data_IF_761836859265
#
_entry.id   IF_761836859265
#
_cell.length_a   1.000
_cell.length_b   1.000
_cell.length_c   1.000
_cell.angle_alpha   90.00
_cell.angle_beta   90.00
_cell.angle_gamma   90.00
#
_symmetry.space_group_name_H-M   'P 1'
#
loop_
_entity.id
_entity.type
_entity.pdbx_description
1 polymer ?
#
# COMPACT_ATOMS: atom_id res chain seq x y z
N UNK A 1 12.88 -9.84 -0.09
CA UNK A 1 13.12 -9.77 1.34
C UNK A 1 13.73 -9.35 2.04
N UNK A 2 15.09 -9.04 1.53
CA UNK A 2 16.04 -8.23 1.91
C UNK A 2 15.78 -7.15 1.55
N UNK A 3 15.70 -6.21 0.33
CA UNK A 3 15.08 -4.96 0.61
C UNK A 3 14.04 -4.45 0.90
N UNK A 4 13.09 -4.87 1.39
CA UNK A 4 11.58 -4.67 2.73
C UNK A 4 11.96 -4.54 3.59
N UNK A 5 12.83 -6.00 4.52
CA UNK A 5 13.36 -5.54 5.75
C UNK A 5 14.35 -4.04 5.55
N UNK A 6 14.70 -3.99 5.10
CA UNK A 6 15.97 -2.56 5.06
C UNK A 6 15.34 -1.57 4.85
N UNK A 7 13.82 -1.53 4.44
CA UNK A 7 12.97 -0.36 4.40
C UNK A 7 12.30 -0.60 5.95
N UNK A 8 11.80 -1.50 6.22
CA UNK A 8 11.03 -1.38 7.41
C UNK A 8 12.47 -1.47 8.64
N UNK A 9 13.08 -1.51 8.79
CA UNK A 9 14.06 -1.24 9.74
C UNK A 9 14.36 0.29 9.69
N UNK A 10 14.43 0.79 8.31
CA UNK A 10 15.11 2.17 8.59
C UNK A 10 14.31 3.51 8.66
N UNK A 11 12.94 2.68 8.31
CA UNK A 11 12.17 3.52 8.09
C UNK A 11 11.12 3.84 9.66
N UNK A 12 11.43 3.06 10.65
CA UNK A 12 11.29 2.34 11.91
C UNK A 12 9.25 2.53 11.40
N UNK A 13 8.98 1.53 10.91
CA UNK A 13 7.55 1.68 10.03
C UNK A 13 6.77 0.82 11.19
N UNK A 14 5.71 1.50 11.75
CA UNK A 14 4.75 1.45 13.04
C UNK A 14 3.91 0.09 12.20
N UNK A 15 3.06 0.40 10.99
CA UNK A 15 2.22 -0.22 10.99
C UNK A 15 2.77 -0.38 9.29
N UNK A 16 2.32 -2.12 8.63
CA UNK A 16 2.58 -2.48 7.59
C UNK A 16 1.04 -3.06 7.12
N UNK A 17 0.45 -1.85 5.89
CA UNK A 17 -1.34 -2.71 5.18
C UNK A 17 -0.62 -3.57 4.24
N UNK A 18 -0.88 -4.59 4.15
CA UNK A 18 -0.66 -5.81 3.33
C UNK A 18 -1.70 -6.20 2.71
N UNK A 19 -2.06 -6.12 0.95
CA UNK A 19 -2.94 -6.31 0.24
C UNK A 19 -2.95 -8.26 0.11
N UNK A 20 -3.42 -8.47 0.77
CA UNK A 20 -3.63 -9.72 0.88
C UNK A 20 -5.67 -10.91 0.50
N UNK A 21 -5.27 -10.07 -0.86
CA UNK A 21 -6.83 -9.97 -1.36
C UNK A 21 -7.33 -11.26 -0.51
N UNK A 22 -7.08 -12.65 -0.36
CA UNK A 22 -7.83 -13.79 -0.43
C UNK A 22 -7.97 -14.20 0.84
N UNK A 23 -7.41 -13.46 1.67
CA UNK A 23 -7.42 -13.85 3.44
C UNK A 23 -6.72 -12.54 4.19
N UNK A 24 -7.98 -11.77 4.16
CA UNK A 24 -7.84 -10.78 5.43
C UNK A 24 -7.58 -10.60 6.71
N UNK A 25 -7.94 -12.03 7.06
CA UNK A 25 -7.61 -13.04 8.28
C UNK A 25 -6.88 -13.03 9.00
N UNK A 26 -5.61 -12.95 8.15
CA UNK A 26 -3.87 -12.95 8.84
C UNK A 26 -3.90 -14.30 8.26
N UNK A 27 -4.12 -15.44 7.61
CA UNK A 27 -4.02 -16.56 7.56
C UNK A 27 -3.26 -16.67 5.99
N UNK A 28 -3.74 -15.45 5.43
CA UNK A 28 -2.94 -15.11 3.60
C UNK A 28 -1.54 -15.55 4.08
N UNK A 29 -1.04 -15.76 2.73
CA UNK A 29 0.19 -16.55 2.68
C UNK A 29 0.80 -15.52 2.42
N UNK A 30 0.99 -14.12 2.09
CA UNK A 30 1.63 -13.48 2.34
C UNK A 30 1.60 -12.64 3.67
N UNK A 31 -0.02 -12.22 4.33
CA UNK A 31 0.63 -11.92 5.66
C UNK A 31 1.27 -12.59 6.51
N UNK A 32 1.19 -13.95 5.92
CA UNK A 32 2.36 -15.07 7.34
C UNK A 32 3.45 -14.35 7.14
N UNK A 33 4.05 -14.45 5.64
CA UNK A 33 5.51 -14.61 5.09
C UNK A 33 6.35 -13.42 6.30
N UNK A 34 5.21 -12.06 6.00
CA UNK A 34 5.97 -11.19 6.73
C UNK A 34 5.62 -10.95 8.36
N UNK A 35 4.72 -11.40 9.03
CA UNK A 35 4.94 -12.30 10.12
C UNK A 35 5.78 -12.63 10.80
N UNK A 36 6.49 -13.92 10.01
CA UNK A 36 7.65 -14.20 9.86
C UNK A 36 8.80 -13.59 9.95
N UNK A 37 8.73 -12.60 8.85
CA UNK A 37 9.38 -11.37 9.00
C UNK A 37 10.05 -10.93 9.98
N UNK A 38 8.83 -10.40 10.39
CA UNK A 38 8.51 -9.10 11.30
C UNK A 38 9.41 -10.34 12.98
N UNK A 39 8.30 -11.42 12.87
CA UNK A 39 9.68 -12.13 14.36
C UNK A 39 11.01 -12.70 14.14
N UNK A 40 11.54 -12.68 12.74
CA UNK A 40 12.69 -12.17 12.86
C UNK A 40 13.77 -11.17 12.93
N UNK A 41 13.22 -10.06 13.12
CA UNK A 41 13.31 -8.68 13.12
C UNK A 41 13.62 -8.25 14.81
N UNK A 42 14.50 -7.31 14.73
CA UNK A 42 14.41 -6.66 16.52
C UNK A 42 13.51 -5.44 16.52
N UNK A 43 12.83 -5.26 15.19
CA UNK A 43 11.85 -4.08 15.57
C UNK A 43 10.45 -4.58 15.35
N UNK A 44 9.29 -4.03 16.11
CA UNK A 44 7.63 -4.52 16.17
C UNK A 44 7.02 -3.28 15.52
N UNK A 45 6.27 -3.96 14.47
CA UNK A 45 5.08 -3.61 13.57
C UNK A 45 4.20 -3.89 13.33
N UNK A 46 3.10 -3.22 13.49
CA UNK A 46 1.27 -3.66 13.13
C UNK A 46 1.32 -4.59 11.91
N UNK A 47 0.84 -5.26 11.38
CA UNK A 47 0.36 -5.85 10.18
C UNK A 47 -1.09 -5.88 10.10
N UNK A 48 -1.46 -5.36 9.30
CA UNK A 48 -2.77 -5.03 8.55
C UNK A 48 -3.20 -5.61 6.80
N UNK A 49 -3.61 -6.47 7.18
CA UNK A 49 -4.18 -7.13 6.25
C UNK A 49 -5.32 -6.68 5.46
N UNK A 50 -5.02 -5.89 4.09
CA UNK A 50 -6.29 -5.36 3.49
C UNK A 50 -6.82 -6.13 2.51
N UNK A 51 -8.14 -5.83 1.76
CA UNK A 51 -8.81 -6.17 0.76
C UNK A 51 -9.58 -5.06 0.12
N UNK A 52 -8.95 -4.40 -1.14
CA UNK A 52 -9.22 -3.30 -1.93
C UNK A 52 -11.04 -4.14 -2.66
N UNK A 53 -11.85 -3.39 -1.96
CA UNK A 53 -13.46 -3.65 -2.59
C UNK A 53 -13.40 -2.60 -4.46
N UNK A 54 -13.19 -1.17 -3.65
CA UNK A 54 -13.57 -0.19 -4.56
C UNK A 54 -12.84 -0.71 -6.07
N UNK A 55 -13.00 -0.15 -7.31
CA UNK A 55 -12.67 -0.14 -8.54
C UNK A 55 -11.35 0.12 -8.22
N UNK A 56 -9.93 -0.06 -8.85
CA UNK A 56 -8.59 -0.48 -9.09
C UNK A 56 -8.72 1.18 -9.38
N UNK A 57 -8.95 1.58 -10.66
CA UNK A 57 -8.86 2.32 -11.65
C UNK A 57 -9.66 3.96 -10.69
N UNK A 58 -11.17 3.75 -9.95
CA UNK A 58 -10.99 4.75 -9.19
C UNK A 58 -10.10 5.45 -8.14
N UNK A 59 -9.64 4.15 -7.68
CA UNK A 59 -8.65 4.31 -6.18
C UNK A 59 -7.43 5.35 -6.50
N UNK A 60 -6.86 5.08 -7.93
CA UNK A 60 -5.98 5.19 -8.99
C UNK A 60 -6.23 7.24 -8.79
N UNK A 61 -7.07 7.70 -9.40
CA UNK A 61 -7.72 8.62 -9.93
C UNK A 61 -7.80 9.66 -8.74
N UNK A 62 -8.28 9.16 -7.37
CA UNK A 62 -8.22 9.70 -5.71
C UNK A 62 -6.91 10.70 -5.64
N UNK A 63 -5.75 10.00 -6.70
CA UNK A 63 -4.28 10.80 -6.58
C UNK A 63 -4.19 12.08 -7.24
N UNK A 64 -5.15 12.25 -8.03
CA UNK A 64 -4.92 13.31 -8.72
C UNK A 64 -4.95 14.62 -8.16
N UNK A 65 -5.97 14.89 -6.78
CA UNK A 65 -6.00 16.32 -6.18
C UNK A 65 -4.71 16.07 -5.18
N UNK A 66 -4.43 15.39 -4.23
CA UNK A 66 -3.38 15.19 -3.72
C UNK A 66 -1.99 15.58 -4.55
N UNK A 67 -2.24 14.99 -5.78
CA UNK A 67 -0.44 15.58 -6.49
C UNK A 67 -0.26 16.77 -7.59
N UNK A 68 -1.94 16.97 -7.61
CA UNK A 68 -1.89 18.40 -8.51
C UNK A 68 -1.70 19.35 -7.29
N UNK A 69 -2.29 19.92 -5.75
CA UNK A 69 -2.14 20.27 -5.16
C UNK A 69 -1.13 20.54 -3.94
N UNK A 70 -0.28 19.71 -4.15
CA UNK A 70 1.12 19.40 -3.46
C UNK A 70 0.96 18.99 -2.15
N UNK A 71 -0.06 18.23 -2.27
CA UNK A 71 -0.38 17.50 -0.85
C UNK A 71 0.16 16.13 -0.81
N UNK A 72 0.94 15.21 -1.77
CA UNK A 72 1.39 14.09 -1.78
C UNK A 72 2.50 14.34 -2.74
N UNK A 73 3.74 14.05 -2.37
CA UNK A 73 5.27 14.03 -2.57
C UNK A 73 5.86 12.22 -2.91
N UNK A 74 6.18 12.21 -4.37
CA UNK A 74 7.31 11.37 -4.45
C UNK A 74 8.72 11.49 -4.07
N UNK A 75 9.07 11.08 -3.10
CA UNK A 75 10.76 11.91 -3.25
C UNK A 75 11.70 10.73 -4.12
N UNK A 76 12.79 11.34 -4.71
CA UNK A 76 13.89 10.64 -5.17
C UNK A 76 14.62 9.42 -5.17
N UNK A 77 13.75 8.84 -4.02
CA UNK A 77 14.75 7.79 -3.74
C UNK A 77 13.73 6.24 -4.34
N UNK A 78 12.91 6.37 -5.54
CA UNK A 78 12.61 5.50 -5.83
C UNK A 78 13.50 5.09 -7.54
N UNK A 79 13.21 4.08 -7.82
CA UNK A 79 13.55 3.70 -9.21
C UNK A 79 13.60 4.43 -10.53
N UNK A 80 14.15 4.91 -11.43
CA UNK A 80 13.58 5.59 -12.66
C UNK A 80 12.51 4.80 -13.15
N UNK A 81 12.20 3.61 -13.18
CA UNK A 81 11.46 2.69 -13.75
C UNK A 81 9.95 2.97 -13.42
N UNK A 82 9.93 3.01 -11.92
CA UNK A 82 8.45 3.22 -11.36
C UNK A 82 8.11 4.42 -11.72
N UNK A 83 9.08 5.58 -11.70
CA UNK A 83 8.84 6.93 -11.93
C UNK A 83 8.00 6.63 -13.74
N UNK A 84 8.16 6.19 -14.39
CA UNK A 84 7.94 6.01 -15.86
C UNK A 84 6.48 5.70 -16.03
N UNK A 85 6.53 4.13 -15.25
CA UNK A 85 5.45 3.46 -14.66
C UNK A 85 4.33 5.03 -14.44
N UNK A 86 4.46 5.60 -13.34
CA UNK A 86 3.45 6.72 -12.70
C UNK A 86 3.36 7.63 -13.76
N UNK A 87 4.05 8.28 -14.31
CA UNK A 87 3.89 9.25 -15.23
C UNK A 87 3.44 8.91 -16.95
N UNK A 88 3.46 7.14 -17.24
CA UNK A 88 2.83 7.08 -18.11
C UNK A 88 1.78 6.03 -18.20
N UNK A 89 1.15 6.07 -17.12
CA UNK A 89 0.07 5.45 -16.53
C UNK A 89 -1.24 6.47 -17.24
N UNK A 90 -2.22 5.42 -18.12
CA UNK A 90 -3.81 6.51 -19.00
C UNK A 90 -5.20 5.57 -18.38
N UNK A 91 -4.59 4.55 -17.29
CA UNK A 91 -5.68 3.57 -17.08
C UNK A 91 -6.32 2.75 -18.50
N UNK A 92 -5.56 2.61 -19.89
CA UNK A 92 -5.56 1.69 -20.70
C UNK A 92 -5.36 -0.07 -21.05
N UNK A 93 -4.63 -0.27 -19.15
CA UNK A 93 -4.29 -1.63 -19.04
C UNK A 93 -3.15 -1.86 -19.55
N UNK A 94 -2.16 -0.74 -20.08
CA UNK A 94 -0.91 -1.10 -20.85
C UNK A 94 0.32 -0.94 -19.99
N UNK A 95 0.09 -0.18 -19.36
CA UNK A 95 0.90 0.37 -18.45
C UNK A 95 1.15 -0.10 -16.82
N UNK A 96 2.16 -0.53 -16.33
CA UNK A 96 2.37 -1.06 -14.52
C UNK A 96 1.61 0.31 -14.16
N UNK A 97 0.73 -0.74 -13.21
CA UNK A 97 -0.12 0.34 -12.39
C UNK A 97 0.48 0.00 -10.48
N UNK A 98 0.93 -0.96 -10.02
CA UNK A 98 1.17 -1.69 -9.13
C UNK A 98 1.80 -0.85 -7.50
N UNK A 99 2.45 0.60 -8.54
CA UNK A 99 3.08 1.22 -7.56
C UNK A 99 1.68 2.09 -7.46
N UNK A 100 1.23 2.91 -8.37
CA UNK A 100 0.31 3.55 -8.30
C UNK A 100 -1.32 3.28 -7.81
N UNK A 101 -1.26 1.71 -7.52
CA UNK A 101 -2.36 1.55 -6.90
C UNK A 101 -2.03 1.43 -5.08
N UNK A 102 -1.03 0.35 -4.84
CA UNK A 102 -0.36 0.62 -3.23
C UNK A 102 -0.04 2.20 -2.72
N UNK A 103 0.02 3.78 -3.72
CA UNK A 103 0.11 4.74 -3.22
C UNK A 103 -1.38 5.28 -2.99
N UNK A 104 -2.34 4.62 -4.08
CA UNK A 104 -3.58 5.20 -3.72
C UNK A 104 -4.04 4.43 -2.64
N UNK A 105 -3.94 3.34 -2.54
CA UNK A 105 -4.74 2.45 -1.26
C UNK A 105 -3.84 3.13 0.03
N UNK A 106 -2.33 3.33 0.21
CA UNK A 106 -2.20 3.95 1.21
C UNK A 106 -2.43 5.06 1.90
N UNK A 107 -2.69 6.27 0.43
CA UNK A 107 -3.56 7.27 0.33
C UNK A 107 -5.03 7.17 1.36
N UNK A 108 -5.40 6.28 0.60
CA UNK A 108 -7.14 6.35 1.10
C UNK A 108 -7.14 5.80 2.94
N UNK A 109 -6.60 4.85 3.14
CA UNK A 109 -6.10 4.25 4.49
C UNK A 109 -5.69 4.98 5.35
N UNK A 110 -4.97 6.41 4.86
CA UNK A 110 -4.43 7.48 6.00
C UNK A 110 -5.54 9.10 6.32
N UNK A 111 -5.54 8.63 4.82
CA UNK A 111 -7.08 10.31 4.74
C UNK A 111 -8.09 10.12 5.20
N UNK A 112 -8.72 8.89 5.02
CA UNK A 112 -10.33 8.50 5.06
C UNK A 112 -10.62 8.22 6.87
N UNK A 113 -11.71 8.41 7.23
CA UNK A 113 -12.63 8.23 8.46
C UNK A 113 -12.70 6.54 8.45
N UNK A 114 -12.97 5.88 9.21
CA UNK A 114 -13.30 4.62 9.57
C UNK A 114 -14.68 4.37 8.20
N UNK A 115 -16.05 5.00 8.79
CA UNK A 115 -16.86 4.68 7.36
C UNK A 115 -16.69 4.77 6.20
N UNK A 116 -15.82 6.33 6.06
CA UNK A 116 -15.58 6.32 4.48
C UNK A 116 -14.31 5.19 3.97
N UNK A 117 -13.49 5.14 4.80
CA UNK A 117 -12.24 3.32 4.48
C UNK A 117 -13.75 2.48 3.90
N UNK A 118 -14.24 1.89 4.84
CA UNK A 118 -15.31 0.81 4.10
C UNK A 118 -15.67 0.13 3.15
N UNK A 119 -15.87 1.47 2.65
CA UNK A 119 -16.34 1.71 1.02
C UNK A 119 -14.93 1.41 0.48
N UNK A 120 -14.06 1.17 0.76
CA UNK A 120 -12.78 1.41 -0.31
C UNK A 120 -12.33 -0.18 0.60
N UNK A 121 -12.09 -0.62 0.82
CA UNK A 121 -11.44 -2.12 1.81
C UNK A 121 -12.48 -2.34 2.70
N UNK A 122 -12.10 -3.52 2.60
CA UNK A 122 -12.35 -5.13 3.82
C UNK A 122 -11.93 -4.42 5.36
N UNK A 123 -13.09 -5.35 6.03
CA UNK A 123 -12.67 -5.08 7.41
C UNK A 123 -11.01 -5.49 7.83
N UNK A 124 -10.18 -4.36 8.51
CA UNK A 124 -8.87 -4.18 8.77
C UNK A 124 -9.22 -4.95 10.46
N UNK A 125 -7.98 -5.77 10.40
CA UNK A 125 -7.55 -6.57 11.82
C UNK A 125 -6.07 -5.92 11.92
N UNK A 126 -5.79 -5.85 12.92
CA UNK A 126 -4.53 -5.45 13.50
C UNK A 126 -3.64 -6.53 14.12
N UNK A 127 -2.48 -7.37 13.46
CA UNK A 127 -1.65 -8.40 13.83
C UNK A 127 -0.33 -7.93 14.62
#
# INVERSE_FOLDING_TARGET
>A
MNMVKTVLENFNVNTLYLEDRDNTKGAGALTREYMTLRNNMGHYFRIVPIKPKSNKFSRITSLITPFTYKKLYIANYSSSSVFNDIYAYKGDNKTHDDALDAISAAYLILSLGYKERSIHFGNQIFL
#
